data_IF_211642479120
#
_entry.id   IF_211642479120
#
_cell.length_a   1.000
_cell.length_b   1.000
_cell.length_c   1.000
_cell.angle_alpha   90.00
_cell.angle_beta   90.00
_cell.angle_gamma   90.00
#
_symmetry.space_group_name_H-M   'P 1'
#
loop_
_entity.id
_entity.type
_entity.pdbx_description
1 polymer ?
#
# COMPACT_ATOMS: atom_id res chain seq x y z
N UNK A 1 1.75 -11.96 12.06
CA UNK A 1 1.52 -10.43 12.05
C UNK A 1 0.76 -9.60 11.33
N UNK A 2 0.06 -8.91 11.17
CA UNK A 2 -0.57 -8.74 10.17
C UNK A 2 -1.00 -7.80 10.00
N UNK A 3 -0.67 -6.73 8.75
CA UNK A 3 -1.46 -5.57 8.04
C UNK A 3 -2.84 -4.98 8.83
N UNK A 4 -3.16 -4.25 9.87
CA UNK A 4 -4.20 -3.47 10.33
C UNK A 4 -5.40 -3.74 9.38
N UNK A 5 -5.47 -4.75 9.40
CA UNK A 5 -7.03 -4.81 8.07
C UNK A 5 -7.51 -5.56 9.26
N UNK A 6 -8.53 -4.57 10.36
CA UNK A 6 -9.49 -4.86 11.07
C UNK A 6 -10.72 -5.42 10.70
N UNK A 7 -11.31 -5.24 9.51
CA UNK A 7 -12.56 -5.97 8.91
C UNK A 7 -12.15 -6.89 7.27
N UNK A 8 -11.02 -7.15 7.50
CA UNK A 8 -10.96 -8.48 6.13
C UNK A 8 -9.67 -9.06 6.52
N UNK A 9 -9.77 -10.50 6.23
CA UNK A 9 -8.56 -11.30 6.07
C UNK A 9 -7.43 -11.17 5.34
N UNK A 10 -6.56 -10.77 5.62
CA UNK A 10 -5.59 -10.50 4.80
C UNK A 10 -4.81 -11.61 3.63
N UNK A 11 -4.81 -13.09 4.51
CA UNK A 11 -4.68 -13.75 3.21
C UNK A 11 -6.02 -14.05 2.02
N UNK A 12 -7.22 -13.90 2.52
CA UNK A 12 -7.94 -13.94 1.19
C UNK A 12 -7.48 -12.69 0.41
N UNK A 13 -7.50 -11.76 1.11
CA UNK A 13 -6.81 -10.19 0.16
C UNK A 13 -6.04 -10.52 -0.82
N UNK A 14 -4.92 -11.13 -0.35
CA UNK A 14 -3.38 -11.83 -1.02
C UNK A 14 -3.95 -12.63 -2.26
N UNK A 15 -5.35 -13.42 -2.31
CA UNK A 15 -5.46 -14.16 -2.97
C UNK A 15 -5.64 -13.31 -4.98
N UNK A 16 -6.53 -12.21 -4.70
CA UNK A 16 -6.18 -11.60 -5.73
C UNK A 16 -5.42 -10.39 -6.13
N UNK A 17 -5.47 -9.67 -7.46
CA UNK A 17 -4.71 -8.87 -8.17
C UNK A 17 -5.30 -7.62 -7.05
N UNK A 18 -6.57 -7.68 -7.44
CA UNK A 18 -7.36 -6.08 -6.30
C UNK A 18 -7.16 -6.35 -5.14
N UNK A 19 -7.05 -7.79 -4.24
CA UNK A 19 -6.79 -7.34 -3.09
C UNK A 19 -5.32 -7.17 -2.53
N UNK A 20 -4.47 -7.41 -3.50
CA UNK A 20 -2.93 -7.13 -3.16
C UNK A 20 -2.85 -5.77 -3.23
N UNK A 21 -3.80 -4.90 -4.19
CA UNK A 21 -3.59 -3.42 -4.33
C UNK A 21 -4.27 -2.87 -3.27
N UNK A 22 -5.49 -3.06 -2.91
CA UNK A 22 -6.11 -2.42 -1.69
C UNK A 22 -5.68 -2.69 -0.39
N UNK A 23 -4.14 -4.03 0.14
CA UNK A 23 -3.27 -4.04 1.05
C UNK A 23 -2.39 -2.99 0.73
N UNK A 24 -1.75 -2.96 -0.39
CA UNK A 24 -0.36 -1.85 -1.01
C UNK A 24 -1.40 -0.75 -0.27
N UNK A 25 -2.18 -0.06 -0.46
CA UNK A 25 -3.20 1.08 -0.72
C UNK A 25 -3.75 1.26 1.01
N UNK A 26 -4.14 0.03 1.38
CA UNK A 26 -3.77 0.80 3.54
C UNK A 26 -2.36 0.60 4.13
N UNK A 27 -1.41 -0.37 3.90
CA UNK A 27 -0.49 -0.10 4.33
C UNK A 27 -0.08 1.46 3.92
N UNK A 28 -0.08 2.25 2.56
CA UNK A 28 0.28 3.39 2.74
C UNK A 28 -0.49 4.45 3.66
N UNK A 29 -1.72 4.56 3.32
CA UNK A 29 -2.33 5.55 3.62
C UNK A 29 -2.24 5.76 5.53
N UNK A 30 -2.39 4.68 6.05
CA UNK A 30 -2.65 4.24 7.52
C UNK A 30 -1.50 3.87 7.91
N UNK A 31 -0.43 3.45 7.31
CA UNK A 31 0.95 2.92 7.93
C UNK A 31 0.93 1.42 8.08
N UNK A 32 2.12 0.65 7.44
CA UNK A 32 2.43 -0.68 7.71
C UNK A 32 2.61 -0.93 9.19
N UNK A 33 2.25 -1.99 9.26
CA UNK A 33 2.74 -2.57 10.61
C UNK A 33 3.50 -3.09 11.06
N UNK A 34 4.27 -3.02 12.59
CA UNK A 34 5.34 -2.84 13.38
C UNK A 34 6.45 -4.00 12.57
N UNK A 35 7.48 -3.55 11.56
CA UNK A 35 8.34 -4.18 10.77
C UNK A 35 7.99 -4.16 9.66
N UNK A 36 7.02 -4.18 9.01
CA UNK A 36 6.24 -4.10 7.43
C UNK A 36 6.94 -2.91 6.72
N UNK A 37 7.83 -3.36 5.57
CA UNK A 37 8.54 -2.38 4.77
C UNK A 37 7.66 -2.10 3.42
N UNK A 38 7.18 -0.88 2.90
CA UNK A 38 6.63 -0.85 1.72
C UNK A 38 7.42 -0.78 0.55
N UNK A 39 6.97 -1.88 -0.31
CA UNK A 39 7.99 -2.38 -1.26
C UNK A 39 8.02 -0.82 -2.53
N UNK A 40 8.65 -0.26 -2.73
CA UNK A 40 8.28 1.04 -3.90
C UNK A 40 8.33 0.74 -5.18
N UNK A 41 8.81 -0.48 -5.46
CA UNK A 41 8.52 -1.02 -7.20
C UNK A 41 7.04 -1.60 -6.78
N UNK A 42 6.29 -1.98 -5.87
CA UNK A 42 4.97 -2.03 -5.84
C UNK A 42 4.07 -0.86 -6.06
N UNK A 43 4.85 0.10 -5.44
CA UNK A 43 3.95 1.43 -5.54
C UNK A 43 4.01 1.90 -7.07
N UNK A 44 5.32 1.78 -7.95
CA UNK A 44 5.43 2.07 -9.07
C UNK A 44 4.19 1.87 -10.04
N UNK A 45 4.30 -0.03 -9.75
CA UNK A 45 3.56 -0.62 -10.52
C UNK A 45 2.07 -0.47 -10.83
N UNK A 46 1.66 -0.26 -9.45
CA UNK A 46 0.09 0.23 -9.32
C UNK A 46 0.21 1.30 -8.79
N UNK A 47 0.80 2.39 -9.20
CA UNK A 47 0.39 3.92 -9.31
C UNK A 47 -0.59 4.29 -9.73
N UNK A 48 -1.33 3.93 -11.34
CA UNK A 48 -2.79 4.49 -11.67
C UNK A 48 -4.32 3.87 -10.79
N UNK A 49 -3.76 2.83 -10.12
CA UNK A 49 -4.70 2.07 -9.29
C UNK A 49 -5.09 1.53 -7.72
N UNK A 50 -3.69 3.01 -7.14
CA UNK A 50 -3.67 3.24 -5.41
C UNK A 50 -4.78 4.10 -5.78
N UNK A 51 -5.57 4.66 -4.48
CA UNK A 51 -6.29 5.53 -4.05
C UNK A 51 -5.63 6.31 -3.35
N UNK A 52 -4.55 6.99 -3.06
CA UNK A 52 -3.63 7.39 -2.09
C UNK A 52 -4.06 9.16 -1.57
N UNK A 53 -4.20 9.35 0.04
CA UNK A 53 -4.33 10.15 0.37
C UNK A 53 -3.48 11.38 -0.20
N UNK A 54 -3.35 12.41 0.14
CA UNK A 54 -3.21 14.00 -0.85
C UNK A 54 -0.91 13.51 -0.52
N UNK A 55 -1.06 13.78 1.04
CA UNK A 55 -0.10 13.86 1.53
C UNK A 55 1.01 12.80 1.35
N UNK A 56 0.19 11.37 1.16
CA UNK A 56 0.83 9.97 1.17
C UNK A 56 1.46 9.91 -0.09
N UNK A 57 0.63 9.93 -1.09
CA UNK A 57 0.99 10.36 -2.22
C UNK A 57 1.86 11.14 -2.34
N UNK A 58 1.60 12.29 -2.40
CA UNK A 58 3.18 13.09 -2.60
C UNK A 58 4.51 12.34 -1.99
N UNK A 59 4.24 11.79 -0.87
CA UNK A 59 5.46 10.97 -0.23
C UNK A 59 6.24 10.22 -1.32
N UNK A 60 5.33 10.10 -1.51
CA UNK A 60 5.33 8.75 -2.81
C UNK A 60 6.32 8.97 -3.91
N UNK A 61 5.38 9.87 -4.25
CA UNK A 61 6.33 10.60 -5.67
C UNK A 61 7.14 10.87 -5.56
N UNK A 62 7.89 11.40 -4.29
CA UNK A 62 9.38 12.19 -3.74
C UNK A 62 10.44 10.71 -3.63
N UNK A 63 9.35 9.74 -3.31
CA UNK A 63 10.33 8.51 -3.02
C UNK A 63 10.61 7.73 -3.98
N UNK A 64 10.27 7.77 -5.59
CA UNK A 64 9.84 7.13 -6.55
C UNK A 64 10.59 7.47 -7.56
N UNK A 65 10.43 9.07 -7.35
CA UNK A 65 10.60 10.18 -8.63
C UNK A 65 11.29 11.24 -8.51
N UNK A 66 12.00 11.28 -7.13
CA UNK A 66 12.53 12.34 -6.18
C UNK A 66 12.03 13.40 -6.45
N UNK A 67 10.24 13.55 -6.85
CA UNK A 67 9.93 15.29 -6.94
C UNK A 67 8.94 15.61 -5.75
#
# INVERSE_FOLDING_TARGET
MGIAVWDYDPKELKKTVSGRIKLLERQINYGSGKGEKIKLALVKKYWNRLNLYKHRKRLMELLIWGK
#
